data_IF_070128276944
#
_entry.id   IF_070128276944
#
_cell.length_a   1.000
_cell.length_b   1.000
_cell.length_c   1.000
_cell.angle_alpha   90.00
_cell.angle_beta   90.00
_cell.angle_gamma   90.00
#
_symmetry.space_group_name_H-M   'P 1'
#
loop_
_entity.id
_entity.type
_entity.pdbx_description
1 polymer ?
#
# COMPACT_ATOMS: atom_id res chain seq x y z
N UNK A 1 -36.36 -6.95 -39.79
CA UNK A 1 -37.02 -7.64 -38.40
C UNK A 1 -35.71 -8.33 -37.59
N UNK A 2 -35.58 -8.21 -36.36
CA UNK A 2 -34.99 -9.16 -35.38
C UNK A 2 -33.31 -9.12 -35.37
N UNK A 3 -32.90 -8.45 -33.87
CA UNK A 3 -31.88 -8.96 -33.48
C UNK A 3 -31.79 -10.64 -33.51
N UNK A 4 -30.85 -11.07 -33.87
CA UNK A 4 -30.56 -12.88 -33.74
C UNK A 4 -30.87 -12.73 -32.26
N UNK A 5 -31.11 -13.87 -31.79
CA UNK A 5 -31.58 -14.48 -30.48
C UNK A 5 -30.15 -14.80 -30.19
N UNK A 6 -29.57 -14.89 -28.39
CA UNK A 6 -28.65 -15.19 -28.22
C UNK A 6 -28.70 -16.54 -27.51
N UNK A 7 -27.67 -17.37 -28.06
CA UNK A 7 -27.87 -18.87 -27.71
C UNK A 7 -27.23 -19.38 -26.24
N UNK A 8 -25.78 -18.55 -25.56
CA UNK A 8 -25.00 -18.86 -24.45
C UNK A 8 -24.44 -17.60 -23.82
N UNK A 9 -23.89 -17.62 -22.47
CA UNK A 9 -23.86 -16.72 -22.36
C UNK A 9 -22.45 -15.90 -22.44
N UNK A 10 -22.20 -15.39 -22.21
CA UNK A 10 -21.09 -13.85 -21.93
C UNK A 10 -19.68 -13.80 -21.16
N UNK A 11 -19.95 -14.35 -19.75
CA UNK A 11 -18.84 -15.33 -19.03
C UNK A 11 -19.36 -16.64 -18.59
N UNK A 12 -18.16 -17.08 -18.74
CA UNK A 12 -18.01 -18.60 -17.49
C UNK A 12 -16.00 -18.48 -17.95
N UNK A 13 -15.27 -17.60 -16.57
CA UNK A 13 -14.10 -18.28 -16.38
C UNK A 13 -14.20 -19.04 -14.75
N UNK A 14 -14.25 -20.23 -14.65
CA UNK A 14 -14.46 -21.12 -13.20
C UNK A 14 -13.11 -21.59 -13.39
N UNK A 15 -12.24 -22.16 -12.47
CA UNK A 15 -11.60 -23.03 -12.21
C UNK A 15 -12.00 -24.32 -12.14
N UNK A 16 -11.27 -25.57 -13.24
CA UNK A 16 -12.44 -26.71 -13.52
C UNK A 16 -11.45 -27.36 -12.71
N UNK A 17 -10.77 -27.01 -11.61
CA UNK A 17 -10.21 -27.85 -10.67
C UNK A 17 -11.19 -27.67 -9.43
N UNK A 18 -11.94 -26.64 -9.23
CA UNK A 18 -12.39 -26.35 -8.34
C UNK A 18 -13.14 -26.96 -7.42
N UNK A 19 -13.92 -28.36 -7.81
CA UNK A 19 -14.25 -28.98 -7.41
C UNK A 19 -13.41 -29.58 -6.50
N UNK A 20 -12.65 -30.44 -6.93
CA UNK A 20 -11.13 -31.11 -6.71
C UNK A 20 -10.28 -30.58 -5.64
N UNK A 21 -10.18 -29.37 -6.10
CA UNK A 21 -8.85 -28.33 -4.81
C UNK A 21 -9.21 -28.97 -3.53
N UNK A 22 -8.40 -29.68 -2.78
CA UNK A 22 -8.38 -30.11 -1.77
C UNK A 22 -8.98 -29.30 -0.83
N UNK A 23 -8.41 -27.91 -0.73
CA UNK A 23 -9.66 -27.05 0.42
C UNK A 23 -10.84 -27.11 0.35
N UNK A 24 -11.48 -26.92 -0.55
CA UNK A 24 -12.86 -27.14 -1.31
C UNK A 24 -13.41 -28.48 -0.86
N UNK A 25 -12.68 -29.68 -0.96
CA UNK A 25 -13.42 -31.23 -0.81
C UNK A 25 -13.26 -30.87 0.59
N UNK A 26 -12.22 -30.10 1.72
CA UNK A 26 -12.17 -30.50 2.74
C UNK A 26 -13.14 -29.78 3.47
N UNK A 27 -14.08 -28.94 2.93
CA UNK A 27 -15.37 -28.30 3.59
C UNK A 27 -16.65 -28.67 2.94
N UNK A 28 -16.43 -29.41 2.31
CA UNK A 28 -17.52 -30.26 1.39
C UNK A 28 -18.09 -31.48 2.45
N UNK A 29 -16.84 -31.93 2.74
CA UNK A 29 -16.45 -33.22 3.60
C UNK A 29 -17.01 -33.52 4.75
N UNK A 30 -16.99 -31.97 5.36
CA UNK A 30 -17.42 -31.25 6.87
C UNK A 30 -18.68 -31.16 6.88
N UNK A 31 -18.74 -30.23 5.96
CA UNK A 31 -20.49 -29.45 6.06
C UNK A 31 -21.21 -29.62 4.55
N UNK A 32 -21.10 -30.62 3.79
CA UNK A 32 -22.06 -31.25 2.77
C UNK A 32 -21.45 -30.60 1.45
N UNK A 33 -22.65 -31.01 0.23
CA UNK A 33 -22.57 -30.54 -1.12
C UNK A 33 -22.65 -29.53 -1.27
N UNK A 34 -23.58 -28.79 -0.45
CA UNK A 34 -23.83 -27.27 -0.45
C UNK A 34 -23.27 -26.02 -0.13
N UNK A 35 -22.09 -26.81 0.44
CA UNK A 35 -20.20 -25.98 0.40
C UNK A 35 -19.73 -25.10 -0.81
N UNK A 36 -20.27 -25.59 -2.02
CA UNK A 36 -19.68 -25.27 -3.12
C UNK A 36 -20.85 -24.13 -2.94
N UNK A 37 -21.96 -24.05 -3.40
CA UNK A 37 -23.07 -22.76 -3.60
C UNK A 37 -22.32 -21.63 -2.62
N UNK A 38 -22.10 -22.17 -1.61
CA UNK A 38 -21.64 -20.84 -0.32
C UNK A 38 -20.49 -20.31 -0.71
N UNK A 39 -19.53 -20.93 -1.02
CA UNK A 39 -17.77 -20.90 -1.53
C UNK A 39 -18.10 -20.22 -2.88
N UNK A 40 -19.09 -20.26 -3.47
CA UNK A 40 -19.49 -19.40 -4.78
C UNK A 40 -19.69 -18.44 -4.90
N UNK A 41 -20.96 -17.99 -3.93
CA UNK A 41 -21.51 -17.20 -3.68
C UNK A 41 -20.61 -15.78 -3.15
N UNK A 42 -19.99 -16.77 -1.65
CA UNK A 42 -19.02 -15.48 -1.16
C UNK A 42 -17.84 -15.28 -1.78
N UNK A 43 -17.29 -15.76 -3.12
CA UNK A 43 -16.60 -15.32 -4.06
C UNK A 43 -16.78 -14.49 -4.68
N UNK A 44 -18.12 -14.55 -5.48
CA UNK A 44 -19.21 -13.85 -6.26
C UNK A 44 -19.15 -12.34 -5.52
N UNK A 45 -18.79 -12.52 -4.20
CA UNK A 45 -19.41 -10.96 -3.31
C UNK A 45 -17.99 -10.55 -2.73
N UNK A 46 -16.86 -11.37 -2.96
CA UNK A 46 -15.33 -10.70 -2.82
C UNK A 46 -15.14 -10.06 -4.35
N UNK A 47 -15.66 -10.71 -5.43
CA UNK A 47 -14.97 -10.09 -6.83
C UNK A 47 -15.67 -9.28 -7.23
N UNK A 48 -17.29 -9.08 -6.93
CA UNK A 48 -18.47 -8.27 -7.14
C UNK A 48 -17.93 -6.56 -6.79
N UNK A 49 -17.49 -6.66 -5.21
CA UNK A 49 -17.20 -5.75 -4.92
C UNK A 49 -16.20 -5.43 -4.50
N UNK A 50 -15.60 -4.75 -3.14
CA UNK A 50 -13.90 -4.51 -3.78
C UNK A 50 -13.20 -5.32 -4.49
N UNK A 51 -12.99 -6.78 -4.56
CA UNK A 51 -12.66 -7.45 -5.79
C UNK A 51 -11.86 -8.01 -5.49
N UNK A 52 -10.90 -7.82 -3.92
CA UNK A 52 -9.72 -8.90 -3.40
C UNK A 52 -10.37 -8.97 -2.19
N UNK A 53 -11.13 -8.88 -0.85
CA UNK A 53 -11.91 -9.30 0.06
C UNK A 53 -13.47 -8.34 0.19
N UNK A 54 -14.16 -9.23 1.39
CA UNK A 54 -15.59 -8.61 1.32
C UNK A 54 -15.79 -8.46 2.76
N UNK A 55 -16.31 -7.80 3.76
CA UNK A 55 -16.95 -7.40 5.18
C UNK A 55 -17.65 -8.89 5.01
N UNK A 56 -17.44 -9.48 6.29
CA UNK A 56 -18.01 -10.32 7.16
C UNK A 56 -18.60 -9.75 8.62
N UNK A 57 -19.93 -9.48 8.77
CA UNK A 57 -21.09 -9.25 9.28
C UNK A 57 -22.43 -10.01 9.66
N UNK A 58 -23.01 -10.03 10.17
CA UNK A 58 -24.55 -10.90 10.37
C UNK A 58 -25.23 -10.89 9.64
N UNK A 59 -25.36 -9.37 8.89
CA UNK A 59 -26.23 -9.14 7.53
C UNK A 59 -25.66 -9.70 6.14
N UNK A 60 -24.82 -9.74 5.83
CA UNK A 60 -23.83 -10.38 5.01
C UNK A 60 -24.07 -12.04 4.95
N UNK A 61 -24.05 -12.67 6.56
CA UNK A 61 -23.99 -14.06 6.98
C UNK A 61 -25.51 -14.60 6.11
N UNK A 62 -26.47 -13.31 6.64
CA UNK A 62 -28.02 -13.51 6.33
C UNK A 62 -28.48 -13.40 4.93
N UNK A 63 -27.74 -12.68 3.97
CA UNK A 63 -28.02 -12.53 2.83
C UNK A 63 -27.03 -14.21 2.39
N UNK A 64 -25.96 -14.27 2.57
CA UNK A 64 -25.54 -15.61 2.22
C UNK A 64 -26.45 -16.78 2.57
N UNK A 65 -26.64 -16.80 3.44
CA UNK A 65 -27.67 -17.95 3.78
C UNK A 65 -29.28 -18.04 3.02
N UNK A 66 -29.83 -16.63 3.17
CA UNK A 66 -31.27 -16.49 2.31
C UNK A 66 -30.47 -17.21 0.70
N UNK A 67 -29.68 -16.22 0.02
CA UNK A 67 -29.46 -16.95 -1.07
C UNK A 67 -29.14 -18.32 -1.76
N UNK A 68 -28.53 -19.21 -0.83
CA UNK A 68 -28.18 -20.67 -1.05
C UNK A 68 -29.46 -21.51 -0.36
N UNK A 69 -30.36 -20.41 0.55
CA UNK A 69 -30.86 -21.73 1.15
C UNK A 69 -30.83 -22.46 2.24
N UNK A 70 -29.95 -22.03 3.33
CA UNK A 70 -29.42 -23.09 4.28
C UNK A 70 -29.59 -21.91 5.74
N UNK A 71 -29.14 -22.53 6.44
CA UNK A 71 -29.27 -21.76 8.08
C UNK A 71 -28.06 -20.90 8.04
N UNK A 72 -28.28 -19.99 8.97
CA UNK A 72 -27.08 -18.99 9.15
C UNK A 72 -26.07 -19.47 10.20
N UNK A 73 -26.54 -20.36 10.65
CA UNK A 73 -25.52 -21.78 11.76
C UNK A 73 -24.80 -22.31 10.48
N UNK A 74 -25.18 -22.68 9.53
CA UNK A 74 -24.51 -23.85 8.72
C UNK A 74 -23.53 -22.89 7.96
N UNK A 75 -23.48 -21.27 7.35
CA UNK A 75 -23.10 -20.64 6.78
C UNK A 75 -21.82 -20.39 7.49
N UNK A 76 -22.11 -20.45 9.05
CA UNK A 76 -21.01 -19.77 10.22
C UNK A 76 -19.88 -20.84 10.57
N UNK A 77 -20.77 -22.34 10.49
CA UNK A 77 -19.91 -23.35 10.21
C UNK A 77 -18.75 -23.96 9.00
N UNK A 78 -19.40 -23.45 8.08
CA UNK A 78 -18.34 -23.75 6.46
C UNK A 78 -17.80 -22.26 6.97
N UNK A 79 -17.73 -21.25 6.93
CA UNK A 79 -16.40 -20.31 7.30
C UNK A 79 -15.74 -20.37 7.78
N UNK A 80 -16.18 -20.97 8.98
CA UNK A 80 -14.78 -21.74 10.30
C UNK A 80 -13.93 -22.40 9.83
N UNK A 81 -14.84 -23.12 8.64
CA UNK A 81 -14.10 -24.57 8.15
C UNK A 81 -13.20 -24.20 7.35
N UNK A 82 -13.85 -23.11 6.53
CA UNK A 82 -13.15 -22.58 5.25
C UNK A 82 -11.36 -21.50 5.58
N UNK A 83 -11.78 -21.00 7.38
CA UNK A 83 -10.58 -20.46 7.45
C UNK A 83 -9.79 -21.35 7.91
N UNK A 84 -9.95 -22.48 9.02
CA UNK A 84 -9.55 -23.62 9.57
C UNK A 84 -8.67 -24.51 8.14
N UNK A 85 -9.19 -24.34 7.18
CA UNK A 85 -8.04 -24.96 6.10
C UNK A 85 -7.48 -24.00 5.28
N UNK A 86 -6.96 -22.84 5.75
CA UNK A 86 -6.37 -21.96 5.03
C UNK A 86 -7.12 -21.37 3.73
N UNK A 87 -8.49 -21.53 3.30
CA UNK A 87 -9.17 -21.02 2.05
C UNK A 87 -9.60 -19.67 2.36
N UNK A 88 -9.40 -18.95 3.34
CA UNK A 88 -10.02 -17.68 3.89
C UNK A 88 -8.88 -17.40 5.04
N UNK A 89 -7.99 -16.28 5.23
CA UNK A 89 -6.98 -15.84 5.93
C UNK A 89 -7.27 -15.95 7.16
N UNK A 90 -6.76 -16.42 8.58
CA UNK A 90 -6.94 -16.36 9.66
C UNK A 90 -6.73 -15.15 10.60
N UNK A 91 -5.55 -14.55 10.03
CA UNK A 91 -5.18 -13.47 10.93
C UNK A 91 -5.93 -12.02 10.53
N UNK A 92 -6.69 -12.00 8.79
CA UNK A 92 -7.25 -11.00 8.72
C UNK A 92 -8.54 -11.03 8.84
N UNK A 93 -8.97 -12.39 9.11
CA UNK A 93 -10.44 -12.50 9.38
C UNK A 93 -10.44 -11.86 10.83
N UNK A 94 -9.78 -12.32 12.01
CA UNK A 94 -9.94 -12.07 13.40
C UNK A 94 -9.42 -10.83 13.79
N UNK A 95 -8.40 -10.07 13.00
CA UNK A 95 -8.48 -8.53 12.71
C UNK A 95 -9.48 -7.14 12.63
N UNK A 96 -10.23 -7.69 11.50
CA UNK A 96 -10.60 -6.93 10.81
C UNK A 96 -12.16 -7.72 10.22
N UNK A 97 -12.24 -8.47 10.43
CA UNK A 97 -13.58 -9.45 10.42
C UNK A 97 -14.07 -9.34 8.67
N UNK A 98 -12.94 -9.84 8.14
CA UNK A 98 -12.82 -10.19 6.46
C UNK A 98 -12.54 -11.21 5.92
N UNK A 99 -12.91 -11.37 4.86
CA UNK A 99 -12.71 -12.64 3.91
C UNK A 99 -12.02 -12.61 2.46
N UNK A 100 -10.94 -12.91 2.85
CA UNK A 100 -9.56 -12.85 1.75
C UNK A 100 -8.96 -14.12 1.67
N UNK A 101 -8.10 -14.45 0.80
CA UNK A 101 -6.91 -14.99 0.86
C UNK A 101 -5.85 -13.96 -0.03
N UNK A 102 -4.21 -14.82 -0.24
CA UNK A 102 -3.52 -14.94 -1.05
C UNK A 102 -3.57 -15.45 -2.92
N UNK A 103 -4.47 -16.39 -2.70
CA UNK A 103 -5.08 -17.14 -3.83
C UNK A 103 -6.46 -15.90 -4.60
N UNK A 104 -7.40 -15.08 -4.04
CA UNK A 104 -8.33 -14.31 -4.29
C UNK A 104 -7.75 -13.36 -4.40
N UNK A 105 -6.55 -11.95 -3.71
CA UNK A 105 -5.93 -11.37 -4.20
C UNK A 105 -4.86 -11.51 -5.64
N UNK A 106 -4.11 -12.45 -5.75
CA UNK A 106 -3.52 -12.71 -6.54
C UNK A 106 -4.66 -13.37 -8.08
N UNK A 107 -5.53 -13.29 -7.86
CA UNK A 107 -6.67 -13.40 -9.38
C UNK A 107 -7.08 -12.20 -9.40
N UNK A 108 -7.17 -11.56 -8.46
CA UNK A 108 -7.83 -9.90 -8.64
C UNK A 108 -6.99 -9.03 -9.17
N UNK A 109 -5.96 -9.41 -8.51
CA UNK A 109 -4.19 -8.44 -9.51
C UNK A 109 -4.36 -8.92 -10.71
N UNK A 110 -4.39 -10.13 -10.97
CA UNK A 110 -4.06 -10.62 -12.19
C UNK A 110 -5.36 -10.62 -13.39
N UNK A 111 -7.03 -10.10 -12.95
CA UNK A 111 -7.31 -9.61 -13.82
C UNK A 111 -7.77 -8.09 -13.79
N UNK A 112 -7.41 -7.52 -12.74
CA UNK A 112 -7.26 -5.99 -12.39
C UNK A 112 -6.15 -4.83 -13.76
N UNK A 113 -5.53 -5.89 -14.14
CA UNK A 113 -3.79 -5.34 -14.80
C UNK A 113 -3.90 -4.56 -15.97
N UNK A 114 -5.45 -4.97 -16.81
CA UNK A 114 -6.03 -3.65 -17.36
C UNK A 114 -6.92 -2.36 -17.10
N UNK A 115 -7.01 -1.98 -15.91
CA UNK A 115 -7.19 -1.19 -14.92
C UNK A 115 -6.32 0.30 -14.46
N UNK A 116 -6.35 1.01 -14.48
CA UNK A 116 -5.72 2.09 -14.24
C UNK A 116 -5.99 2.37 -12.76
N UNK A 117 -4.76 2.78 -11.96
CA UNK A 117 -5.53 2.75 -10.40
C UNK A 117 -5.55 2.03 -9.94
N UNK A 118 -5.24 0.94 -10.37
CA UNK A 118 -5.38 -0.65 -9.79
C UNK A 118 -4.37 -0.63 -8.28
N UNK A 119 -4.96 -0.70 -6.92
CA UNK A 119 -3.62 -1.07 -5.78
C UNK A 119 -4.86 -2.19 -4.45
N UNK A 120 -4.62 -2.64 -3.84
CA UNK A 120 -4.41 -3.50 -3.26
C UNK A 120 -4.74 -2.36 -1.84
N UNK A 121 -5.07 -2.62 -1.03
CA UNK A 121 -4.85 -1.89 0.09
C UNK A 121 -4.30 -2.14 1.39
N UNK A 122 -3.56 -1.87 1.63
CA UNK A 122 -2.22 -2.31 2.40
C UNK A 122 -2.51 -2.59 3.89
N UNK A 123 -3.65 -2.62 4.44
CA UNK A 123 -3.71 -3.60 5.81
C UNK A 123 -4.62 -4.95 5.16
N UNK A 124 -4.92 -4.62 4.30
CA UNK A 124 -5.24 -6.09 3.66
C UNK A 124 -4.52 -7.20 2.49
N UNK A 125 -3.58 -6.23 2.39
CA UNK A 125 -2.32 -7.04 1.24
C UNK A 125 -1.52 -8.77 1.94
N UNK A 126 -1.97 -9.46 1.41
CA UNK A 126 -0.91 -11.19 1.83
C UNK A 126 -0.15 -10.96 0.31
N UNK A 127 -0.10 -10.71 -0.53
CA UNK A 127 0.63 -11.02 -1.60
C UNK A 127 1.87 -9.78 -1.90
N UNK A 128 2.79 -9.30 -0.91
CA UNK A 128 3.66 -8.39 -0.78
C UNK A 128 4.94 -9.29 -1.95
N UNK A 129 4.94 -8.48 -3.13
CA UNK A 129 6.02 -9.11 -3.91
C UNK A 129 7.24 -8.34 -3.74
N UNK A 130 8.47 -9.25 -3.23
CA UNK A 130 9.92 -8.99 -3.19
C UNK A 130 10.12 -8.14 -4.63
N UNK A 131 9.38 -8.26 -5.56
CA UNK A 131 10.31 -7.71 -6.67
C UNK A 131 9.22 -6.97 -7.68
N UNK A 132 8.91 -5.89 -7.52
CA UNK A 132 9.09 -4.94 -8.85
C UNK A 132 8.38 -3.91 -8.09
N UNK A 133 8.68 -2.50 -8.67
CA UNK A 133 8.50 -1.05 -8.56
C UNK A 133 6.35 -0.85 -8.68
N UNK A 134 6.39 -0.19 -7.15
CA UNK A 134 4.60 0.20 -7.59
C UNK A 134 4.44 0.01 -8.83
N UNK A 135 3.35 -0.21 -9.53
CA UNK A 135 2.75 0.63 -11.02
C UNK A 135 1.88 1.76 -10.07
N UNK A 136 3.12 2.90 -10.44
CA UNK A 136 2.31 4.21 -9.83
C UNK A 136 1.17 4.21 -10.49
N UNK A 137 0.08 5.07 -9.88
CA UNK A 137 -1.09 4.99 -10.63
C UNK A 137 -0.93 6.78 -11.52
N UNK A 138 -0.34 6.46 -12.32
CA UNK A 138 -0.76 7.25 -13.69
C UNK A 138 -1.71 7.34 -14.52
N UNK A 139 -2.24 8.22 -14.35
CA UNK A 139 -3.39 8.59 -15.17
C UNK A 139 -3.27 8.31 -16.69
N UNK A 140 -3.42 7.62 -17.53
CA UNK A 140 -2.89 7.50 -18.56
C UNK A 140 -4.66 8.06 -19.42
N UNK A 141 -4.27 9.14 -20.10
CA UNK A 141 -5.71 9.27 -20.89
C UNK A 141 -6.21 8.16 -22.21
N UNK A 142 -7.09 8.41 -22.05
CA UNK A 142 -8.21 7.62 -23.85
C UNK A 142 -7.33 7.48 -24.46
N UNK A 143 -6.81 7.02 -25.25
CA UNK A 143 -6.90 6.49 -26.67
C UNK A 143 -6.95 4.85 -27.47
N UNK A 144 -8.05 4.38 -27.70
CA UNK A 144 -8.29 3.22 -28.32
C UNK A 144 -7.81 3.54 -29.74
N UNK A 145 -6.96 2.88 -30.50
CA UNK A 145 -8.05 1.96 -31.65
C UNK A 145 -7.43 0.95 -32.12
N UNK A 146 -8.60 -0.07 -31.87
CA UNK A 146 -9.40 -1.14 -33.13
C UNK A 146 -8.24 -1.81 -33.80
N UNK A 147 -7.83 -3.80 -33.66
CA UNK A 147 -8.09 -4.37 -33.88
C UNK A 147 -6.91 -4.30 -35.46
N UNK A 148 -5.94 -5.44 -35.14
CA UNK A 148 -5.88 -6.39 -36.84
C UNK A 148 -4.88 -7.56 -36.35
N UNK A 149 -5.65 -8.93 -36.42
CA UNK A 149 -4.70 -10.17 -36.50
C UNK A 149 -3.49 -10.59 -36.93
N UNK A 150 -1.84 -10.87 -36.36
CA UNK A 150 -1.64 -12.04 -36.66
C UNK A 150 -0.80 -13.04 -36.15
N UNK A 151 -0.75 -14.26 -36.11
CA UNK A 151 -0.29 -15.15 -36.00
C UNK A 151 1.00 -15.28 -35.18
N UNK A 152 1.51 -16.00 -34.69
CA UNK A 152 2.55 -17.37 -34.58
C UNK A 152 3.77 -17.18 -33.87
N UNK A 153 4.53 -18.66 -33.01
CA UNK A 153 5.52 -19.38 -32.51
C UNK A 153 6.43 -18.65 -31.69
N UNK A 154 6.33 -19.54 -30.98
CA UNK A 154 7.28 -20.57 -30.30
C UNK A 154 8.89 -20.07 -29.49
N UNK A 155 8.77 -21.13 -28.29
CA UNK A 155 10.04 -21.19 -27.46
C UNK A 155 10.43 -19.49 -26.61
N UNK A 156 11.23 -19.78 -25.33
CA UNK A 156 11.76 -21.05 -24.99
C UNK A 156 12.46 -21.39 -23.46
N UNK A 157 12.44 -22.79 -23.09
CA UNK A 157 12.71 -22.96 -21.80
C UNK A 157 14.16 -22.59 -21.29
N UNK A 158 13.96 -21.86 -20.28
CA UNK A 158 15.62 -21.69 -19.54
C UNK A 158 15.09 -22.18 -18.23
N UNK A 159 15.64 -23.26 -17.40
CA UNK A 159 15.87 -23.57 -16.52
C UNK A 159 17.80 -23.02 -15.57
N UNK A 160 17.70 -22.56 -14.31
CA UNK A 160 19.10 -22.67 -14.23
C UNK A 160 18.82 -22.29 -12.72
N UNK A 161 19.05 -23.74 -11.32
CA UNK A 161 20.46 -24.74 -11.03
C UNK A 161 20.54 -23.50 -9.70
N UNK A 162 20.30 -24.22 -8.47
CA UNK A 162 20.38 -24.27 -6.87
C UNK A 162 21.99 -24.84 -6.59
N UNK A 163 22.12 -23.80 -5.96
CA UNK A 163 23.82 -24.21 -5.07
C UNK A 163 23.82 -23.74 -3.93
N UNK A 164 24.84 -24.08 -2.67
CA UNK A 164 24.22 -24.54 -1.78
C UNK A 164 24.64 -23.71 -0.21
N UNK A 165 24.43 -23.33 0.52
CA UNK A 165 24.77 -22.99 2.45
C UNK A 165 26.08 -23.12 2.60
N UNK A 166 25.80 -22.09 3.79
CA UNK A 166 27.08 -22.28 4.78
C UNK A 166 26.40 -20.89 5.76
N UNK A 167 26.14 -21.24 6.91
CA UNK A 167 26.01 -20.62 8.64
C UNK A 167 26.99 -19.96 8.52
N UNK A 168 27.30 -18.79 9.77
CA UNK A 168 26.06 -18.29 10.76
C UNK A 168 26.87 -16.96 11.38
N UNK A 169 25.87 -16.24 11.43
CA UNK A 169 26.24 -14.85 12.50
C UNK A 169 24.40 -14.50 12.95
N UNK A 170 24.54 -14.25 14.54
CA UNK A 170 23.11 -13.86 14.36
C UNK A 170 22.86 -12.38 14.29
N UNK A 171 22.56 -11.97 13.25
CA UNK A 171 21.70 -10.62 12.96
C UNK A 171 20.25 -11.29 13.18
N UNK A 172 19.12 -11.00 14.05
CA UNK A 172 17.79 -10.76 14.09
C UNK A 172 17.45 -10.20 12.50
N UNK A 173 16.92 -10.70 11.62
CA UNK A 173 16.64 -10.62 10.24
C UNK A 173 15.19 -9.74 11.03
N UNK A 174 15.97 -8.03 10.44
CA UNK A 174 14.70 -6.81 10.04
C UNK A 174 13.91 -7.47 9.32
N UNK A 175 13.08 -8.22 9.41
CA UNK A 175 11.99 -8.34 8.35
C UNK A 175 11.41 -7.46 7.66
N UNK A 176 10.95 -7.52 6.29
CA UNK A 176 10.81 -5.76 5.64
C UNK A 176 9.19 -5.82 6.14
N UNK A 177 8.53 -6.16 6.62
CA UNK A 177 7.67 -5.78 7.43
C UNK A 177 7.52 -5.15 8.70
N UNK A 178 8.77 -5.62 9.48
CA UNK A 178 8.55 -5.10 10.47
C UNK A 178 9.17 -3.87 10.50
N UNK A 179 10.53 -3.01 9.50
CA UNK A 179 11.16 -1.99 8.89
C UNK A 179 9.82 -1.07 8.42
N UNK A 180 8.88 -1.47 7.86
CA UNK A 180 7.66 -0.86 7.04
C UNK A 180 6.50 -0.17 8.35
N UNK A 181 6.16 -1.22 9.29
CA UNK A 181 5.35 -0.51 10.02
C UNK A 181 6.20 0.44 11.56
N UNK A 182 7.23 0.48 11.07
CA UNK A 182 8.35 1.56 12.33
C UNK A 182 8.80 2.51 11.15
N UNK A 183 8.48 2.48 10.25
CA UNK A 183 8.34 3.48 8.80
C UNK A 183 7.13 4.36 9.11
N UNK A 184 5.89 3.69 9.02
CA UNK A 184 4.26 4.11 9.57
C UNK A 184 4.60 5.36 10.26
N UNK A 185 4.91 4.81 11.66
CA UNK A 185 4.98 5.34 13.26
C UNK A 185 5.74 6.66 12.64
N UNK A 186 7.21 6.35 12.49
CA UNK A 186 7.84 7.40 12.18
C UNK A 186 7.30 8.75 10.65
N UNK A 187 6.46 7.89 10.10
CA UNK A 187 5.82 8.71 9.18
C UNK A 187 4.71 9.62 9.33
N UNK A 188 4.04 9.66 10.39
CA UNK A 188 2.65 9.81 10.80
C UNK A 188 3.02 10.80 11.94
N UNK A 189 4.04 11.20 12.49
CA UNK A 189 4.94 12.04 13.09
C UNK A 189 5.49 12.79 12.85
N UNK A 190 6.24 12.92 11.36
CA UNK A 190 6.91 13.69 10.63
C UNK A 190 5.97 14.57 10.31
N UNK A 191 6.45 16.11 10.62
CA UNK A 191 5.77 17.15 10.59
C UNK A 191 5.12 17.78 8.95
N UNK A 192 6.30 17.46 8.20
CA UNK A 192 5.82 17.26 6.26
C UNK A 192 5.84 16.06 5.83
N UNK A 193 4.04 15.73 5.16
CA UNK A 193 4.31 14.59 4.21
C UNK A 193 4.40 14.93 2.76
N UNK A 194 5.13 14.95 2.32
CA UNK A 194 5.57 14.95 1.02
C UNK A 194 6.83 13.96 0.49
N UNK A 195 6.57 12.97 -0.85
CA UNK A 195 7.80 12.72 -1.28
C UNK A 195 7.88 10.87 -0.05
N UNK A 196 6.60 10.50 -0.03
CA UNK A 196 7.02 9.45 0.63
C UNK A 196 7.59 8.44 0.55
N UNK A 197 7.91 8.06 -0.84
CA UNK A 197 8.48 7.11 -1.19
C UNK A 197 10.04 7.46 -1.12
N UNK A 198 10.88 8.30 -1.36
CA UNK A 198 11.96 8.99 -0.87
C UNK A 198 12.39 8.52 0.16
N UNK A 199 11.29 9.50 1.35
CA UNK A 199 11.58 8.97 2.65
C UNK A 199 11.87 7.62 3.18
N UNK A 200 10.51 6.89 2.64
CA UNK A 200 10.66 5.31 2.74
C UNK A 200 11.89 5.04 2.38
N UNK A 201 12.85 5.02 1.31
CA UNK A 201 14.20 4.81 1.17
C UNK A 201 14.90 5.04 1.98
N UNK A 202 14.54 6.16 2.44
CA UNK A 202 15.85 7.02 3.28
C UNK A 202 16.18 6.69 4.95
N UNK A 203 14.58 5.66 5.37
CA UNK A 203 14.21 5.09 6.43
C UNK A 203 14.76 4.34 6.36
N UNK A 204 14.82 3.34 5.30
CA UNK A 204 15.53 1.39 5.40
C UNK A 204 17.07 2.08 4.96
N UNK A 205 17.49 2.40 4.37
CA UNK A 205 18.95 3.12 4.64
C UNK A 205 19.55 3.43 6.15
N UNK A 206 18.42 4.55 6.78
CA UNK A 206 18.99 4.34 8.23
C UNK A 206 19.11 3.35 9.02
N UNK A 207 18.23 2.22 8.85
CA UNK A 207 17.98 1.33 9.36
C UNK A 207 19.08 0.54 9.06
N UNK A 208 19.23 0.16 8.10
CA UNK A 208 20.78 -0.45 7.62
C UNK A 208 21.44 -0.13 7.92
N UNK A 209 21.83 1.20 8.14
CA UNK A 209 23.23 1.90 8.62
C UNK A 209 23.54 2.19 10.31
N UNK A 210 22.14 0.96 10.79
CA UNK A 210 22.35 1.03 12.11
C UNK A 210 21.59 1.78 13.08
N UNK A 211 20.49 2.60 12.17
CA UNK A 211 19.68 3.40 13.25
C UNK A 211 17.93 2.49 14.24
N UNK A 212 18.18 2.82 15.36
CA UNK A 212 16.91 1.87 15.79
C UNK A 212 15.87 2.89 15.06
N UNK A 213 14.93 1.87 15.72
CA UNK A 213 13.22 2.76 15.12
C UNK A 213 12.56 3.35 16.60
N UNK A 214 13.46 3.23 17.81
CA UNK A 214 12.85 4.41 18.91
C UNK A 214 13.97 5.37 18.33
N UNK A 215 15.29 5.44 18.15
CA UNK A 215 15.88 6.50 17.65
C UNK A 215 15.77 7.47 16.47
N UNK A 216 14.64 6.75 15.63
CA UNK A 216 14.27 7.83 14.47
C UNK A 216 12.76 8.25 14.60
N UNK A 217 11.89 7.48 15.82
CA UNK A 217 11.08 8.16 16.19
C UNK A 217 10.74 9.37 16.93
N UNK A 218 11.61 8.67 17.97
CA UNK A 218 11.88 9.93 18.99
C UNK A 218 12.41 11.25 18.29
N UNK A 219 13.46 11.05 17.43
CA UNK A 219 14.02 12.14 16.46
C UNK A 219 12.84 12.88 15.80
N UNK A 220 11.84 12.39 14.81
CA UNK A 220 11.04 12.76 14.47
C UNK A 220 10.01 13.82 15.78
N UNK A 221 9.80 12.88 16.39
CA UNK A 221 8.85 13.79 17.79
C UNK A 221 9.85 15.04 18.34
N UNK A 222 10.64 15.51 18.58
CA UNK A 222 11.50 16.28 18.76
C UNK A 222 11.12 17.34 17.99
N UNK A 223 11.65 17.07 16.48
CA UNK A 223 12.02 17.56 15.36
C UNK A 223 10.19 18.56 15.03
N UNK A 224 8.90 17.45 15.27
CA UNK A 224 7.65 18.27 15.09
C UNK A 224 7.52 19.13 15.97
N UNK A 225 7.82 18.99 17.62
CA UNK A 225 8.10 19.72 18.58
C UNK A 225 8.75 20.97 18.16
N UNK A 226 9.89 21.26 17.12
CA UNK A 226 10.43 22.48 17.45
C UNK A 226 9.74 23.01 16.19
N UNK A 227 9.32 22.42 15.33
CA UNK A 227 8.96 23.05 13.78
C UNK A 227 7.59 23.99 13.89
N UNK A 228 6.79 23.23 15.60
CA UNK A 228 5.87 23.57 15.99
C UNK A 228 6.27 25.03 16.67
N UNK A 229 7.13 24.86 17.67
CA UNK A 229 7.50 26.21 18.23
C UNK A 229 8.26 27.38 17.73
N UNK A 230 8.92 27.05 17.01
CA UNK A 230 9.24 28.11 16.21
C UNK A 230 8.94 28.15 14.74
N UNK A 231 7.75 27.98 14.18
CA UNK A 231 7.47 28.46 13.21
C UNK A 231 8.20 28.15 11.70
N UNK A 232 9.38 27.75 11.81
CA UNK A 232 10.77 27.81 10.89
C UNK A 232 9.99 26.34 9.36
N UNK A 233 10.56 26.64 8.74
CA UNK A 233 10.57 25.77 7.31
C UNK A 233 10.97 24.19 7.74
N UNK A 234 9.81 23.28 7.63
CA UNK A 234 10.03 22.01 7.31
C UNK A 234 10.90 21.49 6.35
N UNK A 235 12.06 20.69 7.04
CA UNK A 235 12.78 20.23 5.79
C UNK A 235 11.80 18.73 5.21
N UNK A 236 12.42 18.06 3.90
CA UNK A 236 11.85 17.13 3.80
C UNK A 236 12.34 15.77 4.39
N UNK A 237 11.17 14.98 4.96
CA UNK A 237 11.97 13.23 5.36
C UNK A 237 13.32 12.45 5.19
N UNK A 238 13.02 12.38 3.51
CA UNK A 238 14.10 11.93 3.20
C UNK A 238 15.79 13.15 3.22
N UNK A 239 15.83 13.85 3.10
CA UNK A 239 16.77 14.52 3.62
C UNK A 239 17.05 14.90 5.01
N UNK A 240 16.08 14.71 5.88
CA UNK A 240 15.85 14.76 7.75
C UNK A 240 17.03 13.54 7.68
N UNK A 241 16.66 12.47 7.29
CA UNK A 241 17.04 10.93 7.31
C UNK A 241 18.58 10.81 7.01
N UNK A 242 18.62 11.10 5.82
CA UNK A 242 19.74 11.66 5.03
C UNK A 242 20.55 12.22 5.40
N UNK A 243 20.45 13.59 6.87
CA UNK A 243 21.43 14.17 7.21
C UNK A 243 21.75 13.73 8.77
N UNK A 244 20.79 12.31 9.11
CA UNK A 244 21.01 12.04 10.53
C UNK A 244 20.71 12.91 11.07
N UNK A 245 19.98 13.49 11.25
CA UNK A 245 19.14 14.77 12.12
C UNK A 245 18.63 14.33 13.55
N UNK A 246 18.13 12.98 12.89
CA UNK A 246 17.49 11.87 14.73
C UNK A 246 18.38 12.33 15.64
N UNK A 247 19.70 12.61 15.74
CA UNK A 247 20.46 12.73 16.53
C UNK A 247 20.99 14.42 16.71
N UNK A 248 19.89 14.81 16.06
CA UNK A 248 20.07 16.25 16.12
C UNK A 248 19.83 16.98 17.49
N UNK A 249 20.40 18.20 18.22
CA UNK A 249 19.65 18.20 19.83
C UNK A 249 18.60 19.89 19.41
N UNK A 250 17.68 19.95 19.52
CA UNK A 250 16.65 20.82 19.27
C UNK A 250 16.53 21.92 20.32
N UNK A 251 17.97 22.47 20.60
CA UNK A 251 16.93 23.76 21.64
C UNK A 251 16.05 24.28 21.14
N UNK A 252 14.81 24.39 22.30
CA UNK A 252 13.91 25.05 22.39
C UNK A 252 14.23 26.17 22.95
N UNK A 253 15.06 26.92 23.24
CA UNK A 253 15.34 28.76 23.84
C UNK A 253 14.79 28.99 22.09
N UNK A 254 13.62 30.06 22.20
CA UNK A 254 13.01 30.95 21.51
C UNK A 254 14.38 31.74 20.89
N UNK A 255 14.62 31.52 20.16
CA UNK A 255 15.68 32.59 19.19
C UNK A 255 14.39 33.67 18.65
N UNK A 256 14.47 34.94 19.66
CA UNK A 256 14.16 36.18 19.43
C UNK A 256 14.51 36.62 17.75
N UNK A 257 14.11 36.22 16.68
CA UNK A 257 14.57 37.03 15.31
C UNK A 257 14.50 38.39 15.96
N UNK A 258 15.93 38.51 16.34
CA UNK A 258 17.03 39.74 16.25
C UNK A 258 16.25 40.37 14.73
N UNK A 259 15.10 41.49 14.76
CA UNK A 259 14.58 41.92 13.79
C UNK A 259 15.63 42.94 13.11
N UNK A 260 16.86 42.65 12.52
CA UNK A 260 17.69 43.25 11.81
C UNK A 260 16.90 43.58 10.34
N UNK A 261 16.02 45.11 10.60
CA UNK A 261 16.26 45.55 9.64
C UNK A 261 17.58 46.37 9.31
N UNK A 262 17.94 45.91 8.55
CA UNK A 262 18.95 46.68 7.70
C UNK A 262 18.56 47.71 7.11
N UNK A 263 18.68 48.63 7.93
CA UNK A 263 18.00 49.85 7.31
C UNK A 263 19.37 49.87 6.15
N UNK A 264 18.80 50.30 4.77
CA UNK A 264 19.31 50.62 3.34
C UNK A 264 19.48 52.39 3.93
N UNK A 265 20.84 52.75 4.51
CA UNK A 265 21.16 54.08 4.71
C UNK A 265 21.70 54.05 3.11
N UNK A 266 20.96 55.04 2.74
CA UNK A 266 21.44 55.59 1.11
C UNK A 266 22.05 57.04 1.61
N UNK A 267 23.45 56.45 1.18
CA UNK A 267 24.56 57.57 1.29
C UNK A 267 24.27 58.19 0.14
N UNK A 268 23.81 59.37 0.41
CA UNK A 268 23.76 60.80 -0.09
C UNK A 268 24.94 61.71 0.11
N UNK A 269 25.90 61.55 -0.92
CA UNK A 269 26.80 62.16 -1.25
C UNK A 269 26.50 63.47 -1.29
N UNK A 270 26.49 64.61 -0.30
CA UNK A 270 26.13 65.96 -0.71
C UNK A 270 27.70 66.67 -1.22
N UNK A 271 27.57 66.60 -2.77
CA UNK A 271 29.10 67.49 -3.40
C UNK A 271 28.49 68.76 -2.94
N UNK A 272 28.97 69.72 -2.50
CA UNK A 272 29.10 71.05 -2.97
C UNK A 272 28.86 71.62 -3.78
N UNK A 273 27.73 72.43 -4.41
CA UNK A 273 28.20 73.50 -5.75
C UNK A 273 27.70 74.80 -4.94
N UNK A 274 28.59 75.94 -5.25
CA UNK A 274 28.60 76.50 -4.48
C UNK A 274 28.12 77.74 -5.65
N UNK A 275 26.61 78.49 -5.67
CA UNK A 275 26.43 79.14 -6.47
C UNK A 275 26.04 80.60 -5.57
N UNK A 276 26.96 81.69 -5.43
CA UNK A 276 27.00 82.83 -4.85
C UNK A 276 28.23 83.54 -5.77
N UNK A 277 27.47 84.21 -6.81
CA UNK A 277 27.67 84.72 -7.98
C UNK A 277 26.90 84.65 -8.95
N UNK A 278 25.96 85.95 -8.71
CA UNK A 278 25.52 86.64 -9.65
C UNK A 278 25.19 88.41 -9.29
N UNK A 279 25.60 89.56 -9.72
CA UNK A 279 25.33 90.60 -8.78
C UNK A 279 24.47 91.40 -10.23
N UNK A 280 23.39 92.10 -9.45
CA UNK A 280 22.76 93.05 -9.81
C UNK A 280 21.89 92.98 -10.43
#
# INVERSE_FOLDING_TARGET
MARPIKEGLDYFPLNTDIIHDIKIRKIMRSNGPQSIAVLLDLLGNIYGDHGYYMQWDDDVRFLVADDVGISEAAVDELVSKAIQVDFFDEKLFKKYSILTSKGIQKRYQKASKRKSGFCIQKPYNLIVNVHNNPPQCEVNDDNNPTASEVSDAESTRKESKVKERKEKESKKEITENDTLMDFIDFWDEYPKKEKKQDASKAYYEARLGGASVDELLQGAKRYAKFIKATHTFSAMASNWLDDKRWSDEYDMTPHQQANSRGGFVASQSNSSFDDSDIPF
#
